data_IF_741123253875
#
_entry.id   IF_741123253875
#
_cell.length_a   1.000
_cell.length_b   1.000
_cell.length_c   1.000
_cell.angle_alpha   90.00
_cell.angle_beta   90.00
_cell.angle_gamma   90.00
#
_symmetry.space_group_name_H-M   'P 1'
#
loop_
_entity.id
_entity.type
_entity.pdbx_description
1 polymer ?
#
# COMPACT_ATOMS: atom_id res chain seq x y z
N UNK A 1 -10.10 -12.55 -16.04
CA UNK A 1 -10.40 -12.00 -15.35
C UNK A 1 -8.82 -10.81 -15.44
N UNK A 2 -9.21 -9.35 -14.93
CA UNK A 2 -8.10 -8.56 -15.00
C UNK A 2 -8.23 -8.14 -13.80
N UNK A 3 -7.13 -7.90 -13.42
CA UNK A 3 -6.61 -7.51 -11.81
C UNK A 3 -6.05 -5.99 -11.74
N UNK A 4 -6.18 -5.11 -11.24
CA UNK A 4 -5.01 -3.65 -11.13
C UNK A 4 -4.57 -3.73 -9.61
N UNK A 5 -2.88 -3.45 -9.66
CA UNK A 5 -2.13 -3.59 -8.51
C UNK A 5 -1.83 -1.76 -7.71
N UNK A 6 -2.84 -1.59 -7.15
CA UNK A 6 -1.68 0.14 -6.76
C UNK A 6 -0.88 -0.28 -5.74
N UNK A 7 0.22 0.33 -6.29
CA UNK A 7 1.33 0.14 -5.40
C UNK A 7 1.92 1.93 -5.33
N UNK A 8 3.15 1.64 -3.93
CA UNK A 8 3.55 2.49 -3.73
C UNK A 8 4.70 2.45 -3.44
N UNK A 9 5.99 3.65 -3.78
CA UNK A 9 7.50 3.77 -3.93
C UNK A 9 7.12 4.58 -2.31
N UNK A 10 8.10 3.96 -1.43
CA UNK A 10 8.43 4.56 -0.02
C UNK A 10 9.59 4.27 0.17
N UNK A 11 10.13 5.57 1.34
CA UNK A 11 11.72 5.21 1.55
C UNK A 11 11.68 3.98 2.98
N UNK A 12 12.76 2.83 2.75
CA UNK A 12 13.11 2.37 3.31
C UNK A 12 13.19 2.89 5.33
N UNK A 13 12.74 2.18 5.82
CA UNK A 13 11.88 3.25 7.08
C UNK A 13 12.82 2.40 8.18
N UNK A 14 13.38 0.78 7.86
CA UNK A 14 14.45 0.22 8.79
C UNK A 14 16.11 1.00 8.66
N UNK A 15 16.15 2.07 8.33
CA UNK A 15 17.32 2.99 8.00
C UNK A 15 16.99 4.04 8.69
N UNK A 16 16.15 4.37 9.26
CA UNK A 16 15.74 5.80 9.45
C UNK A 16 16.76 6.11 10.62
N UNK A 17 17.64 6.53 10.07
CA UNK A 17 18.76 7.10 11.81
C UNK A 17 18.40 8.71 11.51
N UNK A 18 18.79 9.05 13.06
CA UNK A 18 18.70 10.04 13.94
C UNK A 18 19.74 10.90 13.83
N UNK A 19 20.27 11.93 13.15
CA UNK A 19 21.31 12.62 13.11
C UNK A 19 21.25 12.99 14.70
N UNK A 20 23.01 12.53 15.84
CA UNK A 20 23.03 12.49 16.93
C UNK A 20 23.63 14.37 17.55
N UNK A 21 23.53 14.85 16.60
CA UNK A 21 24.15 16.18 16.52
C UNK A 21 23.00 17.25 16.13
N UNK A 22 21.80 16.70 15.43
CA UNK A 22 20.66 17.35 15.22
C UNK A 22 19.17 16.89 15.82
N UNK A 23 19.58 16.14 16.88
CA UNK A 23 18.06 15.44 16.51
C UNK A 23 16.91 15.29 15.14
N UNK A 24 17.51 15.71 14.09
CA UNK A 24 16.31 15.68 12.80
C UNK A 24 17.03 14.13 11.54
N UNK A 25 15.78 14.01 11.11
CA UNK A 25 15.96 12.44 10.22
C UNK A 25 16.99 12.43 9.55
N UNK A 26 18.22 11.66 9.36
CA UNK A 26 18.73 11.93 8.17
C UNK A 26 18.15 11.16 6.76
N UNK A 27 17.44 12.13 5.97
CA UNK A 27 16.79 11.60 4.66
C UNK A 27 17.97 11.13 3.45
N UNK A 28 19.22 11.65 3.21
CA UNK A 28 20.27 11.66 2.25
C UNK A 28 20.71 9.80 2.55
N UNK A 29 20.30 9.18 1.60
CA UNK A 29 21.13 7.96 1.42
C UNK A 29 20.09 7.00 1.51
N UNK A 30 18.53 7.07 2.10
CA UNK A 30 17.98 6.01 2.18
C UNK A 30 16.72 5.37 1.01
N UNK A 31 17.44 4.26 0.69
CA UNK A 31 16.88 4.05 -0.47
C UNK A 31 15.02 3.72 -0.43
N UNK A 32 14.80 3.97 -1.95
CA UNK A 32 13.03 3.73 -2.11
C UNK A 32 13.05 2.42 -2.83
N UNK A 33 11.86 2.37 -1.99
CA UNK A 33 11.41 0.86 -2.20
C UNK A 33 10.10 0.89 -2.39
N UNK A 34 9.87 -0.68 -3.09
CA UNK A 34 8.11 -0.80 -3.09
C UNK A 34 7.59 -1.16 -1.48
N UNK A 35 6.62 -0.55 -0.93
CA UNK A 35 5.64 -0.61 0.44
C UNK A 35 5.76 -1.94 0.37
N UNK A 36 6.01 -2.61 1.64
CA UNK A 36 5.94 -3.96 1.89
C UNK A 36 4.97 -4.33 1.98
N UNK A 37 3.81 -3.84 1.80
CA UNK A 37 2.28 -4.34 2.17
C UNK A 37 1.61 -4.60 0.14
N UNK A 38 2.33 -3.48 -0.39
CA UNK A 38 2.00 -3.80 -1.79
C UNK A 38 3.14 -5.19 -2.27
N UNK A 39 4.54 -5.37 -1.80
CA UNK A 39 4.48 -6.67 -2.14
C UNK A 39 3.70 -8.01 -2.20
N UNK A 40 3.14 -7.71 -1.06
CA UNK A 40 2.05 -9.19 -1.20
C UNK A 40 0.84 -8.98 -1.88
N UNK A 41 0.54 -7.20 -2.63
CA UNK A 41 -0.65 -7.11 -3.52
C UNK A 41 -0.04 -7.78 -4.79
N UNK A 42 0.80 -7.49 -5.05
CA UNK A 42 1.88 -8.04 -6.19
C UNK A 42 1.59 -9.29 -6.81
N UNK A 43 2.58 -9.83 -5.30
CA UNK A 43 2.39 -11.41 -5.31
C UNK A 43 1.11 -12.23 -5.36
N UNK A 44 -0.10 -11.98 -5.22
CA UNK A 44 -1.21 -12.21 -4.92
C UNK A 44 -1.79 -12.37 -6.49
N UNK A 45 -1.78 -10.96 -7.17
CA UNK A 45 -1.99 -10.77 -7.65
C UNK A 45 -1.39 -11.64 -9.69
N UNK A 46 0.10 -12.06 -8.54
CA UNK A 46 0.49 -12.86 -10.06
C UNK A 46 0.41 -14.29 -9.85
N UNK A 47 0.05 -14.92 -8.02
CA UNK A 47 -0.37 -16.36 -8.14
C UNK A 47 -2.27 -16.30 -8.73
N UNK A 48 -2.63 -15.27 -8.82
CA UNK A 48 -4.44 -15.10 -9.62
C UNK A 48 -4.24 -15.54 -10.89
N UNK A 49 -2.75 -14.95 -11.36
CA UNK A 49 -2.96 -14.61 -12.85
C UNK A 49 -2.75 -16.49 -13.37
N UNK A 50 -1.68 -16.96 -12.65
CA UNK A 50 -1.11 -18.19 -13.07
C UNK A 50 -1.99 -18.82 -12.75
N UNK A 51 -3.08 -19.40 -11.28
CA UNK A 51 -4.39 -19.68 -11.39
C UNK A 51 -5.50 -19.71 -12.54
N UNK A 52 -5.51 -18.13 -13.20
CA UNK A 52 -6.91 -18.09 -13.76
C UNK A 52 -6.31 -17.97 -14.86
N UNK A 53 -5.65 -17.18 -15.89
CA UNK A 53 -4.74 -17.07 -16.77
C UNK A 53 -5.62 -15.28 -16.86
N UNK A 54 -5.56 -14.42 -15.38
CA UNK A 54 -6.07 -13.21 -15.24
C UNK A 54 -4.77 -12.49 -15.90
N UNK A 55 -5.19 -11.10 -16.80
CA UNK A 55 -4.22 -9.99 -17.04
C UNK A 55 -4.11 -9.45 -15.61
N UNK A 56 -3.06 -8.80 -16.23
CA UNK A 56 -2.32 -7.94 -14.50
C UNK A 56 -1.79 -6.97 -14.90
N UNK A 57 -2.42 -5.40 -14.12
CA UNK A 57 -1.36 -4.13 -14.35
C UNK A 57 -0.84 -3.88 -12.88
N UNK A 58 0.12 -3.17 -12.89
CA UNK A 58 0.60 -2.41 -12.14
C UNK A 58 0.29 -0.93 -12.11
N UNK A 59 0.05 -0.01 -11.34
CA UNK A 59 -0.17 1.39 -10.88
C UNK A 59 0.51 2.15 -10.00
N UNK A 60 1.28 2.91 -9.91
CA UNK A 60 1.90 4.11 -8.96
C UNK A 60 1.38 4.94 -9.68
N UNK A 61 1.39 5.97 -8.00
CA UNK A 61 1.10 7.67 -8.24
C UNK A 61 2.53 8.37 -7.93
N UNK A 62 3.68 8.88 -8.32
CA UNK A 62 4.87 9.19 -7.63
C UNK A 62 5.27 10.28 -8.90
N UNK A 63 6.45 10.46 -8.41
CA UNK A 63 8.07 11.42 -9.20
C UNK A 63 8.65 10.40 -10.21
N UNK A 64 9.10 10.78 -11.35
CA UNK A 64 9.90 10.00 -12.20
C UNK A 64 10.53 9.04 -11.36
N UNK A 65 11.37 8.52 -10.45
CA UNK A 65 11.78 7.79 -9.91
C UNK A 65 10.89 6.50 -9.35
N UNK A 66 9.67 7.04 -9.28
CA UNK A 66 8.82 5.88 -9.13
C UNK A 66 8.38 4.27 -9.99
N UNK A 67 9.10 4.91 -11.49
CA UNK A 67 9.04 3.97 -12.39
C UNK A 67 10.03 2.92 -12.24
N UNK A 68 10.90 3.00 -11.07
CA UNK A 68 11.71 2.14 -10.29
C UNK A 68 11.06 0.79 -9.96
N UNK A 69 10.40 0.91 -9.21
CA UNK A 69 8.87 0.20 -8.53
C UNK A 69 8.05 -0.48 -9.21
N UNK A 70 6.95 -0.21 -10.32
CA UNK A 70 6.81 -0.67 -11.63
C UNK A 70 7.55 -1.45 -11.95
N UNK A 71 9.47 -1.17 -12.69
CA UNK A 71 9.99 -2.15 -13.15
C UNK A 71 10.35 -3.18 -11.99
N UNK A 72 10.33 -2.99 -10.99
CA UNK A 72 10.58 -3.92 -9.80
C UNK A 72 9.01 -5.03 -10.11
N UNK A 73 7.78 -4.55 -9.97
CA UNK A 73 6.77 -5.56 -9.89
C UNK A 73 6.19 -5.76 -11.25
N UNK A 74 6.88 -5.38 -12.67
CA UNK A 74 6.91 -5.60 -13.46
C UNK A 74 7.44 -7.22 -13.66
N UNK A 75 9.14 -7.57 -13.21
CA UNK A 75 10.14 -8.15 -12.92
C UNK A 75 9.56 -9.84 -11.97
N UNK A 76 8.87 -9.04 -11.64
CA UNK A 76 7.98 -10.40 -10.25
C UNK A 76 6.80 -11.18 -11.08
N UNK A 77 5.89 -10.38 -12.44
CA UNK A 77 5.29 -11.20 -13.12
C UNK A 77 4.14 -10.94 -13.53
N UNK A 78 3.80 -9.30 -13.48
CA UNK A 78 2.84 -8.78 -13.56
C UNK A 78 3.21 -8.03 -15.27
N UNK A 79 1.80 -8.42 -16.37
CA UNK A 79 2.23 -8.11 -16.99
C UNK A 79 2.16 -6.50 -17.57
N UNK A 80 1.24 -5.86 -17.47
CA UNK A 80 1.68 -4.06 -17.88
C UNK A 80 1.49 -3.03 -16.73
N UNK A 81 2.39 -2.16 -16.96
CA UNK A 81 2.49 -1.16 -15.79
C UNK A 81 1.96 0.45 -16.53
N UNK A 82 1.33 1.16 -15.31
CA UNK A 82 1.05 2.55 -15.68
C UNK A 82 1.65 3.74 -14.45
N UNK A 83 2.24 4.33 -14.96
CA UNK A 83 2.61 5.87 -14.11
C UNK A 83 2.07 6.89 -14.21
N UNK A 84 1.58 6.95 -13.22
CA UNK A 84 1.14 8.49 -12.93
C UNK A 84 1.98 9.30 -12.36
N UNK A 85 2.13 10.05 -13.19
CA UNK A 85 3.51 11.00 -13.07
C UNK A 85 2.75 12.42 -13.56
N UNK A 86 2.82 13.30 -12.50
CA UNK A 86 2.38 14.83 -12.99
C UNK A 86 2.53 15.60 -12.20
N UNK A 87 2.97 17.00 -12.31
CA UNK A 87 3.34 17.83 -10.87
C UNK A 87 2.63 18.58 -10.08
N UNK A 88 1.33 18.28 -10.75
CA UNK A 88 -0.17 18.43 -10.56
C UNK A 88 -0.35 17.27 -9.08
N UNK A 89 -0.15 16.58 -9.66
CA UNK A 89 -0.44 15.36 -8.15
C UNK A 89 0.56 15.71 -7.06
N UNK A 90 1.44 16.61 -6.85
CA UNK A 90 2.46 16.65 -5.76
C UNK A 90 1.43 17.09 -4.55
N UNK A 91 2.07 16.84 -3.42
CA UNK A 91 0.90 17.29 -2.54
C UNK A 91 -0.18 16.65 -2.29
N UNK A 92 -1.09 15.55 -2.64
CA UNK A 92 -2.04 15.33 -2.78
C UNK A 92 -2.12 13.90 -1.22
N UNK A 93 -3.32 14.33 -0.64
CA UNK A 93 -3.71 13.73 0.65
C UNK A 93 -4.17 12.16 0.00
N UNK A 94 -4.71 11.56 1.16
CA UNK A 94 -5.41 10.41 1.10
C UNK A 94 -7.00 10.50 0.15
N UNK A 95 -7.43 11.23 -0.19
CA UNK A 95 -8.52 11.66 -0.86
C UNK A 95 -8.37 12.15 -2.42
N UNK A 96 -7.17 13.31 -2.65
CA UNK A 96 -7.13 13.26 -3.94
C UNK A 96 -5.80 12.24 -4.82
N UNK A 97 -5.47 11.54 -3.65
CA UNK A 97 -4.54 10.33 -4.58
C UNK A 97 -5.72 9.18 -4.93
N UNK A 98 -6.40 8.94 -3.90
CA UNK A 98 -7.73 7.59 -4.65
C UNK A 98 -8.49 8.00 -5.89
N UNK A 99 -8.92 9.43 -5.49
CA UNK A 99 -9.30 9.82 -6.78
C UNK A 99 -8.68 9.34 -8.21
N UNK A 100 -7.41 9.92 -7.92
CA UNK A 100 -6.36 9.65 -8.93
C UNK A 100 -6.11 8.46 -9.63
N UNK A 101 -5.68 7.37 -8.91
CA UNK A 101 -6.09 6.33 -9.05
C UNK A 101 -7.09 5.34 -9.40
N UNK A 102 -8.42 6.08 -8.89
CA UNK A 102 -9.66 5.36 -9.42
C UNK A 102 -9.94 6.05 -10.61
N UNK A 103 -9.66 7.02 -11.08
CA UNK A 103 -9.78 7.47 -12.33
C UNK A 103 -9.03 6.57 -13.73
N UNK A 104 -7.30 6.19 -13.14
CA UNK A 104 -6.45 5.51 -13.94
C UNK A 104 -7.21 3.81 -14.16
N UNK A 105 -7.81 3.36 -13.19
CA UNK A 105 -8.49 1.73 -13.00
C UNK A 105 -9.28 1.98 -14.23
N UNK A 106 -10.21 3.35 -14.02
CA UNK A 106 -11.85 3.62 -14.94
C UNK A 106 -11.04 3.46 -16.12
N UNK A 107 -9.92 3.97 -16.65
CA UNK A 107 -9.57 4.19 -17.91
C UNK A 107 -9.25 3.12 -18.56
N UNK A 108 -8.62 2.17 -17.46
CA UNK A 108 -8.20 0.55 -17.96
C UNK A 108 -9.23 -0.29 -18.83
N UNK A 109 -10.63 -0.13 -18.10
CA UNK A 109 -11.66 -0.35 -18.68
C UNK A 109 -12.29 -1.70 -18.38
N UNK A 110 -12.87 -2.58 -17.26
CA UNK A 110 -13.08 -3.92 -17.33
C UNK A 110 -12.20 -4.42 -15.72
N UNK A 111 -12.17 -3.87 -15.23
CA UNK A 111 -11.22 -4.11 -13.79
C UNK A 111 -12.45 -4.87 -13.19
N UNK A 112 -11.32 -6.00 -12.75
CA UNK A 112 -12.37 -7.13 -12.04
C UNK A 112 -12.01 -7.18 -10.22
N UNK A 113 -10.91 -7.12 -10.18
CA UNK A 113 -10.31 -7.48 -8.93
C UNK A 113 -9.10 -6.24 -9.33
N UNK A 114 -9.08 -4.90 -7.88
CA UNK A 114 -7.99 -4.22 -7.07
C UNK A 114 -7.58 -4.66 -5.98
N UNK A 115 -6.29 -4.70 -6.30
CA UNK A 115 -5.57 -5.48 -4.92
C UNK A 115 -4.85 -3.94 -4.92
N UNK A 116 -4.55 -3.58 -2.76
CA UNK A 116 -3.37 -2.85 -2.52
C UNK A 116 -3.31 -3.48 -0.98
N UNK A 117 -1.84 -3.11 -0.86
CA UNK A 117 -1.79 -3.15 0.65
C UNK A 117 -2.08 -2.48 1.04
N UNK A 118 -2.43 -3.06 3.01
CA UNK A 118 -2.83 -2.59 3.98
C UNK A 118 -2.57 -0.86 3.73
N UNK A 119 -1.51 -0.56 4.31
CA UNK A 119 -0.99 0.99 4.14
C UNK A 119 0.23 0.83 3.87
N UNK A 120 1.09 2.51 3.91
CA UNK A 120 2.12 2.73 3.18
C UNK A 120 2.99 3.08 4.67
N UNK A 121 4.07 2.59 4.84
CA UNK A 121 4.83 3.01 5.97
C UNK A 121 4.92 4.33 6.06
N UNK A 122 5.34 5.03 4.77
CA UNK A 122 5.40 6.53 5.42
C UNK A 122 4.56 7.61 5.36
N UNK A 123 3.25 7.04 4.99
CA UNK A 123 1.82 8.13 5.65
C UNK A 123 0.70 7.13 6.63
N UNK A 124 0.79 6.00 6.90
CA UNK A 124 0.64 4.75 7.86
C UNK A 124 -1.10 5.26 7.81
N UNK A 125 -2.14 5.76 6.64
CA UNK A 125 -3.26 6.24 7.14
C UNK A 125 -4.24 4.83 6.66
N UNK A 126 -3.82 4.31 5.87
CA UNK A 126 -4.71 2.87 5.61
C UNK A 126 -6.25 3.18 4.98
N UNK A 127 -5.58 4.16 4.38
CA UNK A 127 -7.02 5.19 3.54
C UNK A 127 -7.24 5.11 2.57
N UNK A 128 -6.50 4.62 1.42
CA UNK A 128 -6.14 5.09 -0.05
C UNK A 128 -7.15 3.91 -0.83
N UNK A 129 -6.65 2.41 -0.72
CA UNK A 129 -7.46 1.54 -0.88
C UNK A 129 -8.60 1.74 -0.75
N UNK A 130 -9.41 1.92 0.65
CA UNK A 130 -10.96 2.18 1.14
C UNK A 130 -11.50 3.19 0.10
N UNK A 131 -10.51 4.30 0.02
CA UNK A 131 -10.93 5.72 -0.86
C UNK A 131 -10.89 5.42 -2.56
N UNK A 132 -10.51 5.05 -2.70
CA UNK A 132 -10.57 3.86 -4.66
C UNK A 132 -11.76 3.01 -4.74
N UNK A 133 -11.89 2.30 -4.03
CA UNK A 133 -12.95 1.32 -3.64
C UNK A 133 -14.56 2.58 -4.05
N UNK A 134 -14.60 3.32 -2.80
CA UNK A 134 -15.46 4.02 -2.55
C UNK A 134 -15.73 5.32 -4.12
N UNK A 135 -14.60 5.78 -4.84
CA UNK A 135 -14.53 6.77 -6.16
C UNK A 135 -15.11 5.67 -7.39
N UNK A 136 -15.05 4.36 -7.22
CA UNK A 136 -15.33 3.80 -7.99
C UNK A 136 -16.87 2.84 -7.70
N UNK A 137 -16.97 3.37 -6.59
CA UNK A 137 -18.74 2.55 -5.95
C UNK A 137 -18.53 0.73 -5.82
N UNK A 138 -17.23 0.20 -5.97
CA UNK A 138 -17.52 -1.20 -5.70
C UNK A 138 -17.36 -1.46 -4.10
N UNK A 139 -17.49 -2.98 -3.73
CA UNK A 139 -17.75 -3.24 -2.92
C UNK A 139 -15.76 -3.56 -2.26
N UNK A 140 -15.59 -3.75 -1.19
CA UNK A 140 -14.36 -3.75 -0.55
C UNK A 140 -14.21 -4.76 0.59
N UNK A 141 -13.02 -5.45 0.52
CA UNK A 141 -12.31 -6.16 2.29
C UNK A 141 -11.06 -5.91 2.62
N UNK A 142 -11.32 -5.25 3.59
CA UNK A 142 -10.00 -4.79 4.01
C UNK A 142 -9.32 -5.88 4.57
N UNK A 143 -8.11 -5.57 4.94
CA UNK A 143 -7.30 -6.72 6.07
C UNK A 143 -7.22 -8.12 5.34
N UNK A 144 -7.61 -8.16 4.25
CA UNK A 144 -7.39 -9.84 3.77
C UNK A 144 -6.57 -10.50 3.72
N UNK A 145 -6.30 -11.48 4.65
CA UNK A 145 -5.14 -12.46 5.34
C UNK A 145 -5.47 -13.79 4.17
N UNK A 146 -6.48 -14.52 3.17
CA UNK A 146 -6.19 -15.68 2.46
C UNK A 146 -7.60 -15.07 1.56
N UNK A 147 -7.40 -15.49 0.16
CA UNK A 147 -8.52 -15.70 -0.83
C UNK A 147 -8.88 -17.24 -0.52
N UNK A 148 -9.84 -17.69 -0.50
CA UNK A 148 -10.28 -18.89 -0.29
C UNK A 148 -10.83 -19.50 -1.70
N UNK A 149 -12.19 -18.73 -2.38
CA UNK A 149 -12.42 -19.34 -3.78
C UNK A 149 -12.23 -18.16 -4.37
N UNK A 150 -12.79 -17.99 -5.59
CA UNK A 150 -12.79 -16.63 -6.83
C UNK A 150 -13.43 -17.69 -8.06
N UNK A 151 -14.97 -17.34 -7.66
CA UNK A 151 -16.08 -18.09 -8.58
C UNK A 151 -16.34 -17.32 -9.50
N UNK A 152 -15.62 -16.78 -11.00
CA UNK A 152 -15.55 -15.91 -12.02
C UNK A 152 -17.02 -15.79 -12.42
N UNK A 153 -18.11 -16.93 -12.65
CA UNK A 153 -18.97 -16.76 -13.56
C UNK A 153 -20.07 -16.36 -12.83
N UNK A 154 -20.28 -16.56 -11.05
CA UNK A 154 -21.05 -16.06 -10.70
C UNK A 154 -20.65 -14.42 -10.42
N UNK A 155 -19.19 -14.31 -10.34
CA UNK A 155 -18.98 -13.08 -9.88
C UNK A 155 -19.04 -12.86 -8.90
N UNK A 156 -18.26 -13.78 -7.88
CA UNK A 156 -18.10 -13.84 -6.41
C UNK A 156 -16.78 -14.43 -6.05
N UNK A 157 -16.61 -13.73 -5.01
CA UNK A 157 -15.11 -14.05 -3.97
C UNK A 157 -15.18 -14.28 -2.85
N UNK A 158 -14.74 -15.63 -2.26
CA UNK A 158 -14.88 -15.78 -0.78
C UNK A 158 -13.14 -15.13 -0.31
N UNK A 159 -13.39 -14.28 1.04
CA UNK A 159 -12.23 -13.97 2.03
C UNK A 159 -12.11 -14.42 3.17
N UNK A 160 -11.00 -14.48 3.76
CA UNK A 160 -10.73 -14.55 5.21
C UNK A 160 -10.38 -12.71 5.56
N UNK A 161 -10.97 -12.04 6.23
CA UNK A 161 -10.82 -10.65 6.73
C UNK A 161 -10.34 -10.86 8.28
N UNK A 162 -8.68 -10.64 8.24
CA UNK A 162 -8.80 -10.31 9.89
C UNK A 162 -8.92 -9.23 10.76
N UNK A 163 -9.11 -9.96 12.15
CA UNK A 163 -9.78 -8.70 13.09
C UNK A 163 -8.70 -8.81 14.40
N UNK A 164 -9.27 -8.23 14.96
CA UNK A 164 -7.96 -8.20 16.23
C UNK A 164 -8.10 -9.60 16.88
N UNK A 165 -9.57 -10.08 17.02
CA UNK A 165 -9.05 -11.83 17.70
C UNK A 165 -9.39 -12.40 17.10
N UNK A 166 -9.64 -12.59 15.87
CA UNK A 166 -9.88 -14.19 14.60
C UNK A 166 -9.96 -13.31 13.16
N UNK A 167 -10.85 -14.14 12.61
CA UNK A 167 -11.39 -13.72 10.95
C UNK A 167 -12.57 -13.40 10.63
N UNK A 168 -13.23 -13.20 10.10
CA UNK A 168 -14.70 -13.27 9.55
C UNK A 168 -14.45 -14.01 8.18
N UNK A 169 -14.91 -14.61 7.36
CA UNK A 169 -14.84 -15.35 5.71
C UNK A 169 -16.35 -14.33 5.74
N UNK A 170 -15.85 -13.50 3.95
CA UNK A 170 -16.99 -12.80 3.83
C UNK A 170 -16.66 -13.24 1.98
N UNK A 171 -18.47 -13.11 1.84
CA UNK A 171 -18.52 -13.26 0.15
C UNK A 171 -18.71 -11.98 -0.30
N UNK A 172 -17.71 -11.71 -1.42
CA UNK A 172 -17.93 -10.53 -1.81
C UNK A 172 -18.28 -10.38 -3.45
N UNK A 173 -18.68 -9.14 -4.21
CA UNK A 173 -19.20 -9.59 -5.42
C UNK A 173 -18.64 -8.63 -5.97
N UNK A 174 -18.03 -9.28 -7.20
CA UNK A 174 -16.93 -9.00 -8.06
C UNK A 174 -17.84 -7.50 -9.01
N UNK A 175 -17.08 -6.62 -9.62
CA UNK A 175 -15.58 -6.11 -9.53
C UNK A 175 -15.74 -5.40 -7.84
N UNK A 176 -14.02 -5.68 -7.44
CA UNK A 176 -14.49 -5.54 -5.83
C UNK A 176 -12.84 -5.01 -5.70
N UNK A 177 -12.76 -3.99 -5.07
CA UNK A 177 -11.29 -4.01 -4.43
C UNK A 177 -11.20 -4.65 -2.84
N UNK A 178 -9.46 -4.93 -2.54
CA UNK A 178 -9.00 -5.74 -1.65
C UNK A 178 -7.82 -5.23 -0.91
N UNK A 179 -7.86 -5.07 0.44
CA UNK A 179 -6.27 -4.69 0.55
C UNK A 179 -5.60 -6.17 1.47
N UNK A 180 -4.38 -6.28 1.29
CA UNK A 180 -4.07 -7.43 2.05
C UNK A 180 -3.31 -7.03 3.09
N UNK A 181 -2.95 -8.01 3.76
CA UNK A 181 -1.76 -8.20 5.39
C UNK A 181 -1.05 -9.23 4.56
N UNK A 182 0.01 -9.36 5.64
CA UNK A 182 1.10 -10.47 5.06
C UNK A 182 0.91 -11.45 5.66
N UNK A 183 -0.19 -12.05 5.77
CA UNK A 183 -0.69 -13.41 5.72
C UNK A 183 -1.02 -14.15 4.46
N UNK A 184 -1.66 -13.45 3.38
CA UNK A 184 -2.04 -13.76 2.14
C UNK A 184 -0.91 -14.76 1.13
N UNK A 185 0.64 -14.33 1.61
CA UNK A 185 1.41 -14.92 0.73
C UNK A 185 2.89 -14.86 1.48
N UNK A 186 3.95 -14.74 0.66
CA UNK A 186 5.32 -14.79 0.90
C UNK A 186 5.93 -14.13 -0.49
N UNK A 187 6.10 -12.69 -0.77
CA UNK A 187 6.11 -12.73 -2.04
C UNK A 187 7.48 -13.26 -2.62
N UNK A 188 7.50 -12.96 -4.14
CA UNK A 188 8.47 -13.89 -4.39
C UNK A 188 10.05 -12.82 -5.21
N UNK A 189 10.97 -13.55 -4.77
CA UNK A 189 12.07 -12.86 -5.95
C UNK A 189 11.68 -12.92 -7.74
N UNK A 190 12.42 -11.63 -7.88
CA UNK A 190 12.39 -11.46 -9.35
C UNK A 190 13.28 -12.14 -10.13
N UNK A 191 13.02 -12.71 -11.46
CA UNK A 191 13.81 -13.48 -12.24
C UNK A 191 14.35 -12.94 -12.49
N UNK A 192 15.83 -13.15 -13.64
CA UNK A 192 16.78 -12.92 -14.34
C UNK A 192 16.30 -12.38 -15.86
N UNK A 193 15.24 -13.35 -16.11
CA UNK A 193 14.49 -13.43 -17.34
C UNK A 193 13.37 -11.86 -17.54
N UNK A 194 12.72 -12.20 -16.12
CA UNK A 194 12.14 -11.25 -15.58
C UNK A 194 12.26 -9.57 -15.55
N UNK A 195 13.52 -10.09 -14.59
CA UNK A 195 14.66 -8.12 -14.85
C UNK A 195 14.44 -7.77 -16.67
N UNK A 196 14.71 -8.41 -17.20
CA UNK A 196 15.25 -8.50 -18.75
C UNK A 196 14.02 -8.15 -19.44
N UNK A 197 13.02 -8.74 -19.20
CA UNK A 197 11.56 -8.26 -19.63
C UNK A 197 11.13 -7.02 -19.00
N UNK A 198 11.13 -6.49 -18.04
CA UNK A 198 10.48 -5.52 -17.06
C UNK A 198 11.52 -4.49 -17.61
N UNK A 199 12.69 -4.36 -18.21
CA UNK A 199 13.38 -2.99 -18.25
C UNK A 199 13.25 -3.18 -20.07
N UNK A 200 12.54 -3.52 -21.10
CA UNK A 200 12.61 -3.23 -22.61
C UNK A 200 11.24 -3.09 -22.19
N UNK A 201 10.21 -3.09 -21.19
CA UNK A 201 8.75 -2.77 -21.42
C UNK A 201 8.47 -1.29 -21.57
N UNK A 202 7.65 -0.64 -22.56
CA UNK A 202 6.94 0.58 -22.52
C UNK A 202 6.42 1.11 -21.06
N UNK A 203 6.30 1.31 -20.28
CA UNK A 203 6.03 2.28 -19.05
C UNK A 203 4.90 3.18 -19.63
N UNK A 204 3.53 3.13 -20.56
CA UNK A 204 2.92 4.52 -20.49
C UNK A 204 2.76 5.07 -19.29
N UNK A 205 3.25 6.83 -19.37
CA UNK A 205 2.95 7.91 -18.09
C UNK A 205 1.77 8.57 -18.19
N UNK A 206 0.38 8.48 -17.66
CA UNK A 206 -0.47 9.40 -17.38
C UNK A 206 -0.59 10.69 -16.64
N UNK A 207 -0.93 11.71 -16.89
CA UNK A 207 -1.19 13.07 -16.71
C UNK A 207 -2.78 13.33 -16.26
N UNK A 208 -3.02 13.97 -15.48
CA UNK A 208 -3.94 14.85 -15.14
C UNK A 208 -4.66 14.81 -16.44
N UNK A 209 -4.32 15.16 -17.63
CA UNK A 209 -5.09 15.56 -18.55
C UNK A 209 -5.77 14.15 -19.15
N UNK A 210 -4.52 13.23 -19.18
CA UNK A 210 -5.16 11.92 -19.72
C UNK A 210 -6.39 11.14 -18.82
N UNK A 211 -6.56 11.79 -17.66
CA UNK A 211 -7.30 11.01 -16.43
C UNK A 211 -8.64 11.86 -17.11
N UNK A 212 -8.71 12.97 -17.42
CA UNK A 212 -10.01 14.09 -17.68
C UNK A 212 -10.33 14.96 -16.33
N UNK A 213 -8.91 15.26 -15.07
CA UNK A 213 -9.36 15.52 -14.09
C UNK A 213 -8.64 17.23 -13.77
N UNK A 214 -9.19 17.72 -13.57
CA UNK A 214 -8.88 19.35 -13.20
C UNK A 214 -7.93 19.67 -12.00
N UNK A 215 -7.10 20.61 -11.96
CA UNK A 215 -5.94 21.14 -11.27
C UNK A 215 -6.84 20.80 -9.37
N UNK A 216 -8.30 21.61 -9.89
CA UNK A 216 -8.62 21.86 -8.23
C UNK A 216 -9.22 20.77 -7.38
N UNK A 217 -9.32 19.57 -8.19
CA UNK A 217 -10.01 18.39 -7.82
C UNK A 217 -8.37 17.14 -7.30
N UNK A 218 -7.35 17.74 -7.84
CA UNK A 218 -5.88 16.71 -7.20
C UNK A 218 -5.10 17.88 -6.57
N UNK A 219 -3.66 16.99 -5.96
CA UNK A 219 -2.67 17.92 -5.35
C UNK A 219 -3.04 18.29 -4.17
N UNK A 220 -2.42 19.33 -3.51
CA UNK A 220 -2.67 20.13 -2.81
C UNK A 220 -3.85 20.76 -2.61
N UNK A 221 -4.52 21.36 -4.07
CA UNK A 221 -5.72 22.33 -4.31
C UNK A 221 -7.15 21.48 -3.71
N UNK A 222 -6.79 20.26 -4.07
CA UNK A 222 -7.95 18.87 -4.18
C UNK A 222 -7.73 18.16 -2.73
N UNK A 223 -7.19 18.60 -1.88
CA UNK A 223 -6.76 17.67 -0.73
C UNK A 223 -7.49 18.65 0.17
N UNK A 224 -8.60 17.91 0.54
CA UNK A 224 -9.55 17.95 1.93
C UNK A 224 -8.43 18.42 3.06
N UNK A 225 -7.30 17.67 3.12
CA UNK A 225 -6.75 17.59 4.38
C UNK A 225 -4.93 18.34 4.31
N UNK A 226 -4.66 19.02 5.37
CA UNK A 226 -3.34 19.90 5.03
C UNK A 226 -2.05 19.37 6.09
N UNK A 227 -1.00 18.73 5.72
CA UNK A 227 0.17 19.10 7.16
C UNK A 227 0.24 20.15 7.24
N UNK A 228 -0.20 20.76 8.44
CA UNK A 228 0.42 22.27 8.85
C UNK A 228 1.80 21.97 9.94
N UNK A 229 2.38 20.92 10.46
CA UNK A 229 3.95 20.69 10.90
C UNK A 229 3.97 19.43 11.47
N UNK A 230 5.39 18.95 11.20
CA UNK A 230 5.78 17.69 11.44
C UNK A 230 7.10 17.78 12.32
N UNK A 231 6.57 16.91 13.52
CA UNK A 231 7.89 17.28 14.56
C UNK A 231 8.45 15.73 14.93
N UNK A 232 9.33 14.84 15.42
CA UNK A 232 9.94 13.96 15.48
C UNK A 232 9.29 14.02 17.40
N UNK A 233 8.92 12.59 17.56
CA UNK A 233 8.51 12.48 18.85
C UNK A 233 9.88 12.33 19.78
N UNK A 234 9.27 12.98 21.09
CA UNK A 234 10.51 12.99 22.11
C UNK A 234 11.73 11.33 22.11
N UNK A 235 12.21 11.07 22.38
CA UNK A 235 13.29 10.35 22.65
C UNK A 235 12.65 9.43 23.88
N UNK A 236 12.86 8.17 23.86
CA UNK A 236 12.13 7.04 25.32
C UNK A 236 12.59 7.38 26.44
N UNK A 237 12.10 8.08 27.15
CA UNK A 237 13.00 7.96 28.54
C UNK A 237 13.71 6.48 28.98
N UNK A 238 14.86 6.47 29.73
CA UNK A 238 15.59 5.18 30.12
C UNK A 238 14.47 4.90 30.92
N UNK A 239 13.98 3.75 31.08
CA UNK A 239 13.22 2.23 31.70
C UNK A 239 14.24 2.38 33.35
N UNK A 240 12.97 1.90 33.86
CA UNK A 240 13.37 1.73 35.31
C UNK A 240 13.73 0.61 36.24
N UNK A 241 14.56 0.00 36.16
CA UNK A 241 14.95 -0.98 37.02
C UNK A 241 14.74 -1.00 38.46
N UNK A 242 13.99 -1.84 38.99
CA UNK A 242 13.28 -2.23 40.16
C UNK A 242 14.19 -2.91 41.01
N UNK A 243 14.72 -2.32 42.25
CA UNK A 243 15.65 -3.36 42.81
C UNK A 243 15.06 -3.61 44.49
N UNK A 244 15.43 -4.93 45.25
CA UNK A 244 14.51 -5.51 46.45
C UNK A 244 14.09 -6.59 45.79
N UNK A 245 13.51 -7.65 47.17
CA UNK A 245 12.66 -9.05 46.68
C UNK A 245 11.72 -9.00 45.81
N UNK A 246 12.01 -10.33 44.49
CA UNK A 246 10.73 -10.94 43.80
C UNK A 246 9.35 -10.06 44.23
N UNK A 247 8.62 -10.03 45.54
CA UNK A 247 7.18 -9.47 45.60
C UNK A 247 7.49 -7.82 45.70
N UNK A 248 8.49 -7.46 46.03
CA UNK A 248 7.95 -5.86 45.90
C UNK A 248 8.68 -5.49 44.53
N UNK A 249 9.49 -6.16 44.05
CA UNK A 249 9.66 -5.57 42.51
C UNK A 249 8.11 -6.14 41.66
N UNK A 250 7.81 -6.77 42.34
CA UNK A 250 6.67 -6.96 41.38
C UNK A 250 5.56 -5.72 41.55
N UNK A 251 5.00 -5.96 43.01
CA UNK A 251 4.31 -5.04 43.71
C UNK A 251 4.78 -3.07 42.78
N UNK A 252 6.05 -3.03 42.65
CA UNK A 252 6.31 -1.60 41.84
C UNK A 252 6.14 -1.68 41.01
N UNK A 253 6.61 -2.83 40.05
CA UNK A 253 6.02 -2.79 38.90
C UNK A 253 4.25 -2.76 38.18
N UNK A 254 3.89 -3.37 38.97
CA UNK A 254 2.12 -3.57 38.70
C UNK A 254 1.34 -2.13 38.73
N UNK A 255 2.12 -1.23 40.28
CA UNK A 255 1.84 0.10 40.41
C UNK A 255 1.73 0.80 39.09
N UNK A 256 3.64 0.52 38.49
CA UNK A 256 3.86 1.44 37.50
C UNK A 256 3.00 1.04 36.60
N UNK A 257 2.37 0.25 36.20
CA UNK A 257 1.68 -0.32 34.83
C UNK A 257 0.18 0.54 34.86
N UNK A 258 0.01 -0.07 35.96
CA UNK A 258 -1.86 0.69 36.26
C UNK A 258 -1.48 1.62 36.01
N UNK A 259 -0.52 2.88 35.60
CA UNK A 259 -1.23 4.26 35.33
C UNK A 259 -0.93 3.91 33.54
N UNK A 260 -1.03 3.04 32.45
CA UNK A 260 -1.01 2.86 31.63
C UNK A 260 -2.26 2.14 30.94
N UNK A 261 -3.49 1.45 32.22
CA UNK A 261 -4.04 0.19 32.04
C UNK A 261 -5.42 1.58 31.81
#
# INVERSE_FOLDING_TARGET
MKIAVCIKQVPETTEVKIDPKTNTLIREGVASIINPFDMYAIEEAVRLKERYGAKTWVITMGPPQAEEALREALSMGIDEAIHLSDKTFAGSDTWATSLVLAKAIKKLEGVDLIICGKQASDGDTAQVGPGVAAHLNFPQATYVRKIREINIERKKMYVERLLEEGYELLEITLPALITVVKEINEPRLPSLRGKMRAKKQLIPVWTHKDLGLKEEEIGLSGSPTQVVKVFTPPPREKGKIFEGDVNECVEKLVKELKRFL
#
